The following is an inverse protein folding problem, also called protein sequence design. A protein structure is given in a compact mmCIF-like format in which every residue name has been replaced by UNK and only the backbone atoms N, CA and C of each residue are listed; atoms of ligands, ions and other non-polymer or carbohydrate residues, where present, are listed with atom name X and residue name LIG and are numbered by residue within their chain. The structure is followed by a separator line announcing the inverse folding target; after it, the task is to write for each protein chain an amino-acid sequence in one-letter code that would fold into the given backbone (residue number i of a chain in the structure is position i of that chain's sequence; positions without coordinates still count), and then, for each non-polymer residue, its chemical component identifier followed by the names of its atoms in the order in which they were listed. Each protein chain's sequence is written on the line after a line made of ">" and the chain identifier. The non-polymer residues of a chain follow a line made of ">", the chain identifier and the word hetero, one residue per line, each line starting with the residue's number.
data_IF_852551550834
#
_entry.id   IF_852551550834
#
_cell.length_a   1.000
_cell.length_b   1.000
_cell.length_c   1.000
_cell.angle_alpha   90.00
_cell.angle_beta   90.00
_cell.angle_gamma   90.00
#
_symmetry.space_group_name_H-M   'P 1'
#
loop_
_entity.id
_entity.type
_entity.pdbx_description
1 polymer ?
#
# COMPACT_ATOMS: atom_id res chain seq x y z
N UNK A 1 8.33 -0.55 -3.08
CA UNK A 1 9.81 0.46 -2.59
C UNK A 1 10.44 0.74 -3.76
N UNK A 2 9.82 2.11 -3.99
CA UNK A 2 10.65 2.55 -5.13
C UNK A 2 12.00 3.22 -4.62
N UNK A 3 13.02 3.54 -4.92
CA UNK A 3 14.11 4.83 -4.31
C UNK A 3 13.82 6.21 -5.24
N UNK A 4 13.88 7.05 -4.15
CA UNK A 4 13.34 8.27 -4.84
C UNK A 4 14.78 9.23 -4.88
N UNK A 5 16.38 8.82 -4.20
CA UNK A 5 17.42 9.22 -3.71
C UNK A 5 17.55 9.33 -2.93
N UNK A 6 19.27 10.26 -2.71
CA UNK A 6 20.16 10.06 -1.81
C UNK A 6 19.80 11.84 -1.22
N UNK A 7 19.54 11.72 -0.06
CA UNK A 7 19.89 12.86 0.65
C UNK A 7 21.01 13.16 1.86
N UNK A 8 22.35 14.00 1.76
CA UNK A 8 22.73 14.45 2.29
C UNK A 8 22.59 15.14 3.48
N UNK A 9 22.67 14.82 4.31
CA UNK A 9 22.16 15.51 6.11
C UNK A 9 23.08 15.10 6.99
N UNK A 10 22.91 15.93 8.18
CA UNK A 10 23.77 15.77 9.15
C UNK A 10 22.48 15.24 10.75
N UNK A 11 23.25 14.34 11.01
CA UNK A 11 22.55 14.23 12.34
C UNK A 11 22.93 15.13 13.37
N UNK A 12 22.40 15.72 14.14
CA UNK A 12 23.06 16.53 15.39
C UNK A 12 22.41 15.71 16.42
N UNK A 13 23.19 15.81 17.78
CA UNK A 13 23.59 15.09 18.69
C UNK A 13 23.69 16.41 19.75
N UNK A 14 22.10 16.94 20.66
CA UNK A 14 22.80 18.19 21.01
C UNK A 14 23.28 17.87 22.25
N UNK A 15 24.50 18.65 23.41
CA UNK A 15 24.83 17.90 24.33
C UNK A 15 25.33 19.81 25.13
N UNK A 16 24.74 19.66 26.43
CA UNK A 16 25.38 20.75 26.76
C UNK A 16 26.60 21.81 27.04
N UNK A 17 27.41 20.46 27.07
CA UNK A 17 28.96 20.50 26.70
C UNK A 17 29.78 20.57 24.94
N UNK A 18 28.51 20.58 24.21
CA UNK A 18 29.08 21.10 22.73
C UNK A 18 27.86 19.73 22.34
N UNK A 19 27.28 20.24 21.50
CA UNK A 19 27.18 19.03 20.01
C UNK A 19 28.05 18.33 19.30
N UNK A 20 27.42 16.89 19.20
CA UNK A 20 28.22 16.14 18.38
C UNK A 20 27.09 15.89 16.99
N UNK A 21 28.04 16.41 15.74
CA UNK A 21 27.61 16.35 14.40
C UNK A 21 27.86 15.05 13.55
N UNK A 22 27.06 14.43 13.16
CA UNK A 22 27.27 13.14 12.51
C UNK A 22 26.63 13.72 10.88
N UNK A 23 27.47 13.46 9.90
CA UNK A 23 27.13 13.35 8.25
C UNK A 23 26.96 11.68 8.38
N UNK A 24 25.42 11.78 7.37
CA UNK A 24 24.72 11.09 7.04
C UNK A 24 24.14 10.92 5.71
N UNK A 25 23.98 9.92 5.02
CA UNK A 25 23.35 10.06 3.59
C UNK A 25 21.99 8.89 3.73
N UNK A 26 20.70 9.46 3.63
CA UNK A 26 19.71 9.12 3.99
C UNK A 26 19.11 8.33 2.08
N UNK A 27 18.94 7.00 2.52
CA UNK A 27 18.11 6.87 0.78
C UNK A 27 16.82 6.85 1.38
N UNK A 28 16.14 8.11 0.33
CA UNK A 28 14.37 8.21 0.10
C UNK A 28 13.99 7.32 -0.75
N UNK A 29 13.20 6.75 0.26
CA UNK A 29 12.13 5.80 -0.81
C UNK A 29 10.62 6.26 -0.67
N UNK A 30 9.99 6.05 -2.24
CA UNK A 30 8.84 6.26 -2.62
C UNK A 30 7.82 5.10 -1.30
N UNK A 31 6.69 5.55 -0.45
CA UNK A 31 5.59 4.97 0.07
C UNK A 31 6.64 3.86 1.32
N UNK A 32 7.76 4.18 1.76
CA UNK A 32 8.08 4.00 2.78
C UNK A 32 7.19 4.63 4.00
N UNK A 33 7.40 3.54 4.94
CA UNK A 33 6.19 4.01 5.90
C UNK A 33 7.16 3.80 7.64
N UNK A 34 8.58 4.40 7.66
CA UNK A 34 8.84 4.44 8.53
C UNK A 34 9.24 5.46 9.35
N UNK A 35 8.90 5.50 10.97
CA UNK A 35 8.79 6.54 11.66
C UNK A 35 10.24 6.10 12.46
N UNK A 36 11.06 5.49 12.39
CA UNK A 36 12.53 5.04 13.04
C UNK A 36 13.34 4.87 11.68
N UNK A 37 14.97 6.02 12.19
CA UNK A 37 15.98 5.99 11.43
C UNK A 37 16.87 4.47 12.24
N UNK A 38 17.54 3.69 11.04
CA UNK A 38 17.61 2.70 11.70
C UNK A 38 19.64 3.29 11.54
N UNK A 39 20.00 3.00 12.43
CA UNK A 39 21.65 3.22 12.05
C UNK A 39 22.23 1.45 12.07
N UNK A 40 22.59 1.31 11.07
CA UNK A 40 23.88 0.32 10.77
C UNK A 40 24.96 0.60 11.43
N UNK A 41 25.47 -1.37 11.70
CA UNK A 41 26.91 -1.12 12.50
C UNK A 41 27.96 -0.43 12.11
N UNK A 42 28.08 -0.53 10.43
CA UNK A 42 28.97 0.60 10.17
C UNK A 42 28.95 1.92 10.53
N UNK A 43 27.56 2.86 11.16
CA UNK A 43 27.91 3.61 11.49
C UNK A 43 28.24 4.34 13.03
N UNK A 44 27.93 2.95 13.17
CA UNK A 44 28.63 2.48 14.77
C UNK A 44 29.67 2.77 14.54
N UNK A 45 30.26 1.89 14.32
CA UNK A 45 32.08 1.84 14.00
C UNK A 45 32.54 3.24 14.01
N UNK A 46 32.19 3.82 12.31
CA UNK A 46 32.76 5.28 11.94
C UNK A 46 32.87 6.07 13.07
N UNK A 47 31.44 6.41 14.08
CA UNK A 47 31.49 7.11 14.59
C UNK A 47 31.87 7.03 15.92
N UNK A 48 32.41 5.29 16.37
CA UNK A 48 32.28 4.78 17.83
C UNK A 48 31.06 5.01 18.78
N UNK A 49 30.03 4.64 18.20
CA UNK A 49 28.92 5.04 19.16
C UNK A 49 28.65 3.83 20.02
N UNK A 50 29.12 3.83 21.32
CA UNK A 50 29.02 2.86 22.08
C UNK A 50 27.82 2.61 22.87
N UNK A 51 26.83 1.69 22.91
CA UNK A 51 25.94 1.46 23.82
C UNK A 51 26.08 0.56 24.64
N UNK A 52 25.54 1.28 26.11
CA UNK A 52 26.10 0.62 27.13
C UNK A 52 24.74 0.73 28.02
N UNK A 53 24.52 -0.59 28.58
CA UNK A 53 23.57 -1.20 29.31
C UNK A 53 23.89 -1.24 30.45
N UNK A 54 24.40 -0.41 31.26
CA UNK A 54 23.76 -0.21 32.65
C UNK A 54 22.77 0.18 33.69
N UNK A 55 22.96 0.33 34.71
CA UNK A 55 21.01 1.32 34.98
C UNK A 55 20.30 1.88 34.57
N UNK A 56 21.15 2.87 33.58
CA UNK A 56 20.51 3.88 32.88
C UNK A 56 21.38 3.16 31.09
N UNK A 57 19.97 3.35 30.55
CA UNK A 57 20.19 3.28 29.25
C UNK A 57 20.68 4.77 28.50
N UNK A 58 22.19 4.46 28.11
CA UNK A 58 22.99 5.68 27.50
C UNK A 58 23.99 5.29 26.44
N UNK A 59 24.27 6.10 25.31
CA UNK A 59 25.33 5.89 24.72
C UNK A 59 26.44 6.80 24.25
N UNK A 60 27.41 6.52 24.03
CA UNK A 60 28.81 7.40 24.03
C UNK A 60 28.82 7.34 22.53
N UNK A 61 29.32 8.76 21.60
CA UNK A 61 29.65 8.78 20.13
C UNK A 61 31.30 9.36 20.72
N UNK A 62 32.25 8.47 19.64
CA UNK A 62 33.69 8.85 19.97
C UNK A 62 34.81 8.36 21.08
N UNK A 63 35.66 9.24 21.06
CA UNK A 63 36.71 8.61 21.84
C UNK A 63 36.62 9.13 23.43
N UNK A 64 35.47 10.17 23.61
CA UNK A 64 34.80 10.66 24.63
C UNK A 64 34.37 9.79 25.52
N UNK A 65 34.33 8.74 26.21
CA UNK A 65 33.62 7.94 26.87
C UNK A 65 32.77 9.23 28.12
N UNK A 66 33.36 9.89 28.58
CA UNK A 66 32.46 11.19 29.40
C UNK A 66 31.16 11.36 29.35
N UNK A 67 30.92 11.95 27.67
CA UNK A 67 29.96 12.51 27.34
C UNK A 67 28.99 11.21 26.86
N UNK A 68 27.69 11.13 27.58
CA UNK A 68 26.91 10.46 27.30
C UNK A 68 25.79 10.79 27.24
N UNK A 69 24.97 10.37 26.43
CA UNK A 69 23.90 10.86 25.58
C UNK A 69 22.37 9.84 26.43
N UNK A 70 21.68 10.35 26.96
CA UNK A 70 20.74 9.70 27.33
C UNK A 70 19.59 9.27 26.35
N UNK A 71 19.54 7.58 26.33
CA UNK A 71 17.70 7.96 25.59
C UNK A 71 16.40 8.67 25.84
N UNK A 72 15.81 9.54 25.01
CA UNK A 72 14.74 9.65 25.76
C UNK A 72 13.72 8.68 26.35
N UNK A 73 13.13 8.32 27.00
CA UNK A 73 12.12 7.81 27.51
C UNK A 73 11.16 8.14 27.72
N UNK A 74 10.99 9.57 27.09
CA UNK A 74 9.27 10.39 26.74
C UNK A 74 9.04 9.50 25.06
N UNK A 75 8.08 8.83 25.57
CA UNK A 75 7.40 8.39 23.76
C UNK A 75 6.74 10.16 23.47
N UNK A 76 7.38 10.89 22.87
CA UNK A 76 6.63 11.72 22.30
C UNK A 76 6.14 11.24 21.14
N UNK A 77 4.55 11.28 20.86
CA UNK A 77 4.08 10.74 20.08
C UNK A 77 4.49 11.96 18.70
N UNK A 78 5.30 10.98 18.07
CA UNK A 78 5.79 11.79 17.16
C UNK A 78 4.49 12.19 16.11
N UNK A 79 3.86 13.35 16.80
CA UNK A 79 2.78 13.87 15.24
C UNK A 79 2.70 13.68 13.92
N UNK A 80 2.21 12.51 13.30
CA UNK A 80 2.12 12.14 12.22
C UNK A 80 2.30 13.31 11.46
N UNK A 81 3.28 13.36 11.11
CA UNK A 81 3.77 14.58 10.65
C UNK A 81 2.59 15.38 9.37
N UNK A 82 2.08 16.29 9.82
CA UNK A 82 0.81 16.73 9.17
C UNK A 82 1.01 17.10 7.92
N UNK A 83 2.37 17.26 6.70
CA UNK A 83 3.19 17.51 5.81
C UNK A 83 2.88 16.26 5.01
N UNK A 84 2.82 15.18 5.60
CA UNK A 84 2.32 13.92 4.68
C UNK A 84 0.65 13.38 4.44
N UNK A 85 -0.19 14.01 5.27
CA UNK A 85 -1.64 14.43 4.93
C UNK A 85 -2.07 15.07 4.24
N UNK A 86 -1.32 16.45 4.40
CA UNK A 86 -1.61 17.21 3.17
C UNK A 86 -0.98 17.25 1.88
N UNK A 87 -0.67 16.27 2.07
CA UNK A 87 0.24 15.66 0.40
C UNK A 87 -0.77 14.78 -0.02
N UNK A 88 -0.91 13.60 0.32
CA UNK A 88 -2.12 13.26 0.20
C UNK A 88 -3.22 13.38 -0.34
N UNK A 89 -3.68 14.58 0.35
CA UNK A 89 -5.17 15.62 0.26
C UNK A 89 -4.95 16.14 -1.20
N UNK A 90 -3.98 16.98 -1.52
CA UNK A 90 -4.27 17.42 -2.92
C UNK A 90 -3.53 16.51 -3.93
N UNK A 91 -2.82 15.35 -3.26
CA UNK A 91 -2.37 14.30 -4.87
C UNK A 91 -4.35 13.72 -4.67
N UNK A 92 -5.02 13.69 -4.11
CA UNK A 92 -6.56 13.57 -4.33
C UNK A 92 -7.05 14.45 -5.03
N UNK A 93 -7.00 15.87 -4.94
CA UNK A 93 -7.48 16.73 -5.56
C UNK A 93 -7.07 16.44 -6.84
N UNK A 94 -6.01 16.69 -6.91
CA UNK A 94 -4.88 17.04 -8.47
C UNK A 94 -4.97 15.31 -9.77
N UNK A 95 -5.34 14.63 -8.98
CA UNK A 95 -5.04 13.32 -9.65
C UNK A 95 -6.57 12.75 -9.72
N UNK A 96 -7.11 12.31 -8.72
CA UNK A 96 -9.09 11.75 -8.76
C UNK A 96 -9.77 12.43 -8.89
N UNK A 97 -9.86 13.99 -8.21
CA UNK A 97 -11.22 14.79 -8.26
C UNK A 97 -10.66 16.14 -9.53
N UNK A 98 -9.61 16.16 -10.32
CA UNK A 98 -9.28 16.76 -11.61
C UNK A 98 -10.60 16.88 -12.62
N UNK A 99 -11.35 15.86 -13.01
CA UNK A 99 -12.41 15.44 -13.65
C UNK A 99 -13.65 15.96 -12.92
N UNK A 100 -13.15 16.01 -11.43
CA UNK A 100 -14.55 15.98 -10.94
C UNK A 100 -15.24 17.51 -11.16
N UNK A 101 -16.89 17.57 -11.42
CA UNK A 101 -17.35 18.79 -11.12
C UNK A 101 -18.03 19.22 -10.20
N UNK A 102 -16.84 20.05 -9.57
CA UNK A 102 -17.83 20.40 -8.37
C UNK A 102 -18.84 21.77 -8.71
N UNK A 103 -19.91 21.95 -7.50
CA UNK A 103 -20.74 22.93 -7.79
C UNK A 103 -20.39 24.41 -8.15
N UNK A 104 -20.24 25.45 -8.83
CA UNK A 104 -19.58 26.41 -9.00
C UNK A 104 -19.72 27.25 -7.54
N UNK A 105 -20.99 27.36 -7.40
CA UNK A 105 -21.71 28.30 -6.30
C UNK A 105 -20.96 28.27 -4.71
N UNK A 106 -20.45 26.97 -4.94
CA UNK A 106 -19.73 26.74 -3.63
C UNK A 106 -18.68 27.88 -3.24
N UNK A 107 -18.06 27.88 -2.31
CA UNK A 107 -17.36 28.48 -1.80
C UNK A 107 -16.15 28.11 -1.07
N UNK A 108 -15.11 29.11 -1.19
CA UNK A 108 -13.69 28.42 -1.14
C UNK A 108 -13.73 27.27 0.14
N UNK A 109 -14.12 27.72 1.19
CA UNK A 109 -14.59 27.34 2.58
C UNK A 109 -15.46 26.04 2.31
N UNK A 110 -16.63 26.36 1.96
CA UNK A 110 -17.64 24.95 1.63
C UNK A 110 -16.51 23.75 0.49
N UNK A 111 -15.95 24.31 -0.24
CA UNK A 111 -15.31 23.12 -1.12
C UNK A 111 -14.16 22.42 -0.63
N UNK A 112 -13.02 23.16 0.13
CA UNK A 112 -12.50 22.48 1.12
C UNK A 112 -13.32 21.41 2.18
N UNK A 113 -14.20 22.06 3.12
CA UNK A 113 -15.09 21.16 3.99
C UNK A 113 -15.30 20.07 3.06
N UNK A 114 -15.48 20.14 1.76
CA UNK A 114 -16.03 18.52 0.74
C UNK A 114 -15.08 18.11 0.71
N UNK A 115 -13.73 18.54 -0.02
CA UNK A 115 -12.73 17.51 0.10
C UNK A 115 -12.20 16.87 1.23
N UNK A 116 -12.52 17.55 2.69
CA UNK A 116 -12.25 16.91 3.73
C UNK A 116 -13.05 15.46 3.72
N UNK A 117 -14.25 15.81 4.06
CA UNK A 117 -15.24 14.78 4.19
C UNK A 117 -14.65 13.60 3.45
N UNK A 118 -14.32 13.84 1.59
CA UNK A 118 -14.02 13.39 0.26
C UNK A 118 -13.07 12.06 1.44
N UNK A 119 -11.68 13.24 1.48
CA UNK A 119 -10.22 12.71 2.17
C UNK A 119 -11.15 11.38 2.99
N UNK A 120 -11.82 12.11 4.03
CA UNK A 120 -11.45 11.19 5.46
C UNK A 120 -12.51 10.08 5.01
N UNK A 121 -13.08 9.58 4.06
CA UNK A 121 -13.90 8.58 3.49
C UNK A 121 -13.41 8.13 2.65
N UNK A 122 -12.27 8.57 1.72
CA UNK A 122 -11.37 7.77 0.48
C UNK A 122 -11.63 6.46 0.40
N UNK A 123 -11.45 5.78 1.27
CA UNK A 123 -11.68 4.25 1.37
C UNK A 123 -12.62 3.49 1.29
N UNK A 124 -14.08 3.89 1.13
CA UNK A 124 -15.43 3.93 1.14
C UNK A 124 -15.48 3.79 -0.49
N UNK A 125 -14.39 4.47 -1.39
CA UNK A 125 -15.06 4.73 -3.22
C UNK A 125 -14.28 3.87 -3.85
N UNK A 126 -14.86 2.97 -4.54
CA UNK A 126 -13.81 1.84 -5.65
C UNK A 126 -12.52 3.28 -6.04
N UNK A 127 -11.25 2.33 -6.62
CA UNK A 127 -9.95 2.97 -6.72
C UNK A 127 -9.72 2.08 -8.12
N UNK A 128 -8.78 2.57 -9.20
CA UNK A 128 -8.11 1.90 -9.83
C UNK A 128 -7.35 0.77 -9.53
N UNK A 129 -7.15 0.74 -8.11
CA UNK A 129 -5.84 -0.17 -7.40
C UNK A 129 -7.05 -1.31 -6.76
N UNK A 130 -8.58 -0.37 -6.03
CA UNK A 130 -9.43 -0.96 -5.67
C UNK A 130 -10.55 -1.18 -5.91
N UNK A 131 -10.63 -1.31 -7.44
CA UNK A 131 -12.21 -1.46 -7.95
C UNK A 131 -13.17 -2.02 -7.59
N UNK A 132 -13.22 -3.02 -6.46
CA UNK A 132 -14.42 -4.17 -6.04
C UNK A 132 -13.82 -4.53 -3.88
N UNK A 133 -14.43 -3.90 -3.35
CA UNK A 133 -14.31 -3.83 -1.80
C UNK A 133 -14.74 -5.13 -1.68
N UNK A 134 -13.16 -6.20 -1.20
CA UNK A 134 -13.40 -7.43 -0.80
C UNK A 134 -13.73 -7.40 0.82
N UNK A 135 -14.88 -7.97 0.76
CA UNK A 135 -15.56 -8.27 2.40
C UNK A 135 -14.38 -9.27 2.89
N UNK A 136 -13.27 -8.97 3.47
CA UNK A 136 -12.41 -10.00 4.03
C UNK A 136 -13.40 -11.11 6.02
N UNK A 137 -13.27 -12.21 5.58
CA UNK A 137 -13.99 -13.39 6.37
C UNK A 137 -15.62 -13.60 6.02
N UNK A 138 -15.52 -13.04 4.99
CA UNK A 138 -16.81 -13.88 4.06
C UNK A 138 -16.92 -14.87 2.52
N UNK A 139 -15.35 -15.64 2.60
CA UNK A 139 -15.19 -16.11 1.86
C UNK A 139 -16.51 -17.31 1.81
N UNK A 140 -16.47 -17.62 0.70
CA UNK A 140 -17.71 -19.05 0.70
C UNK A 140 -16.99 -20.42 0.55
N UNK A 141 -16.83 -21.11 1.34
CA UNK A 141 -16.80 -22.63 1.11
C UNK A 141 -18.34 -23.28 0.10
N UNK A 142 -18.00 -24.12 -1.02
CA UNK A 142 -19.36 -24.66 -1.55
C UNK A 142 -18.40 -26.03 -1.68
N UNK A 143 -19.31 -26.84 -0.68
CA UNK A 143 -18.67 -28.49 -0.69
C UNK A 143 -20.32 -29.02 -1.53
N UNK A 144 -19.03 -29.80 -2.23
CA UNK A 144 -20.39 -30.66 -3.01
C UNK A 144 -20.79 -31.89 -2.84
N UNK A 145 -22.32 -32.26 -2.49
CA UNK A 145 -22.42 -33.64 -1.61
C UNK A 145 -22.08 -34.34 -2.94
N UNK A 146 -21.28 -34.99 -3.76
CA UNK A 146 -20.93 -35.92 -4.72
C UNK A 146 -19.64 -36.38 -4.24
N UNK A 147 -18.99 -37.51 -4.56
CA UNK A 147 -17.64 -37.30 -4.91
C UNK A 147 -16.83 -38.17 -5.96
N UNK A 148 -15.92 -38.24 -6.13
CA UNK A 148 -14.87 -38.46 -7.51
C UNK A 148 -15.63 -40.13 -7.81
N UNK A 149 -16.02 -40.71 -8.73
CA UNK A 149 -15.56 -39.64 -10.41
C UNK A 149 -16.98 -38.72 -10.70
N UNK A 150 -16.62 -37.63 -10.69
CA UNK A 150 -17.69 -36.09 -11.40
C UNK A 150 -18.79 -36.55 -12.24
N UNK A 151 -20.06 -36.30 -12.11
CA UNK A 151 -20.62 -36.42 -14.04
C UNK A 151 -20.12 -36.09 -15.13
N UNK A 152 -20.09 -36.73 -16.08
CA UNK A 152 -19.63 -36.06 -16.93
C UNK A 152 -20.57 -34.56 -17.83
N UNK A 153 -21.03 -34.17 -16.75
CA UNK A 153 -22.18 -33.01 -17.53
C UNK A 153 -20.63 -31.94 -16.49
N UNK A 154 -20.24 -32.10 -15.13
CA UNK A 154 -19.19 -31.42 -14.51
C UNK A 154 -17.95 -30.91 -15.41
N UNK A 155 -17.65 -31.40 -16.53
CA UNK A 155 -16.41 -31.75 -17.67
C UNK A 155 -16.75 -31.16 -18.89
N UNK A 156 -17.61 -31.05 -19.19
CA UNK A 156 -17.72 -30.42 -20.71
C UNK A 156 -16.80 -29.47 -21.54
N UNK A 157 -16.28 -29.73 -22.45
CA UNK A 157 -15.35 -28.57 -22.99
C UNK A 157 -16.35 -27.61 -23.53
N UNK A 158 -15.39 -26.43 -23.06
CA UNK A 158 -16.19 -24.75 -23.97
C UNK A 158 -16.45 -25.58 -25.20
N UNK A 159 -17.87 -24.68 -25.42
CA UNK A 159 -18.28 -24.53 -26.63
C UNK A 159 -17.73 -23.28 -27.49
N UNK A 160 -17.32 -24.18 -29.16
CA UNK A 160 -17.10 -23.30 -29.91
C UNK A 160 -17.74 -21.62 -30.21
N UNK A 161 -17.09 -21.02 -29.52
CA UNK A 161 -17.67 -19.33 -29.75
C UNK A 161 -17.26 -18.61 -31.40
N UNK A 162 -18.10 -17.79 -31.55
CA UNK A 162 -17.71 -17.14 -32.98
C UNK A 162 -16.60 -16.43 -32.92
N UNK A 163 -16.12 -16.12 -33.60
CA UNK A 163 -14.88 -14.99 -33.06
C UNK A 163 -15.17 -13.44 -33.00
N UNK A 164 -16.24 -12.81 -33.45
CA UNK A 164 -16.70 -11.88 -32.72
C UNK A 164 -17.01 -11.98 -31.04
N UNK A 165 -18.02 -12.89 -30.94
CA UNK A 165 -18.30 -13.37 -29.54
C UNK A 165 -16.73 -13.34 -28.26
N UNK A 166 -15.71 -14.04 -29.20
CA UNK A 166 -14.33 -14.31 -28.61
C UNK A 166 -13.62 -13.21 -28.61
N UNK A 167 -13.72 -12.22 -29.55
CA UNK A 167 -13.20 -10.85 -29.09
C UNK A 167 -13.94 -10.22 -28.01
N UNK A 168 -14.98 -10.09 -28.07
CA UNK A 168 -15.81 -9.44 -27.16
C UNK A 168 -15.55 -9.97 -25.49
N UNK A 169 -15.30 -11.74 -25.74
CA UNK A 169 -15.56 -12.01 -24.34
C UNK A 169 -13.92 -11.89 -23.58
N UNK A 170 -13.05 -12.21 -24.41
CA UNK A 170 -11.15 -11.56 -24.46
C UNK A 170 -11.14 -10.32 -23.59
N UNK A 171 -11.80 -9.39 -23.97
CA UNK A 171 -11.60 -7.95 -23.36
C UNK A 171 -12.64 -8.09 -21.49
N UNK A 172 -13.63 -8.22 -21.75
CA UNK A 172 -14.18 -8.34 -20.48
C UNK A 172 -13.55 -9.59 -19.53
N UNK A 173 -12.87 -10.73 -20.02
CA UNK A 173 -12.11 -11.82 -19.22
C UNK A 173 -10.96 -10.98 -18.67
N UNK A 174 -10.25 -10.23 -19.32
CA UNK A 174 -8.95 -9.16 -19.39
C UNK A 174 -9.13 -8.56 -18.00
N UNK A 175 -10.15 -7.64 -18.21
CA UNK A 175 -10.63 -6.63 -17.21
C UNK A 175 -11.26 -7.75 -15.51
N UNK A 176 -11.59 -8.70 -15.91
CA UNK A 176 -11.71 -9.58 -14.75
C UNK A 176 -10.24 -10.36 -14.26
N UNK A 177 -9.94 -10.15 -14.77
CA UNK A 177 -8.59 -10.54 -14.58
C UNK A 177 -7.82 -9.44 -14.04
N UNK A 178 -7.76 -8.67 -14.15
CA UNK A 178 -6.82 -7.06 -13.68
C UNK A 178 -7.52 -6.64 -12.48
N UNK A 179 -9.28 -7.29 -11.94
CA UNK A 179 -9.78 -7.35 -11.00
C UNK A 179 -9.58 -8.20 -9.70
N UNK A 180 -8.55 -8.99 -10.36
CA UNK A 180 -8.81 -10.00 -9.48
C UNK A 180 -9.64 -10.73 -9.21
N UNK A 181 -11.10 -11.13 -9.67
CA UNK A 181 -11.97 -11.66 -9.64
C UNK A 181 -11.75 -13.07 -10.38
N UNK A 182 -11.05 -13.06 -11.68
CA UNK A 182 -11.04 -14.29 -12.66
C UNK A 182 -9.11 -14.74 -12.05
N UNK A 183 -8.69 -15.72 -11.98
CA UNK A 183 -7.47 -15.72 -12.06
C UNK A 183 -7.06 -17.18 -12.63
N UNK A 184 -6.03 -16.50 -13.54
CA UNK A 184 -5.31 -17.74 -14.45
C UNK A 184 -4.87 -19.30 -13.66
N UNK A 185 -5.77 -20.52 -14.32
CA UNK A 185 -5.52 -21.80 -13.12
C UNK A 185 -4.53 -22.25 -14.08
N UNK A 186 -3.20 -22.07 -13.76
CA UNK A 186 -2.00 -22.68 -14.79
C UNK A 186 -1.50 -24.30 -14.86
N UNK A 187 -1.36 -25.13 -15.62
CA UNK A 187 -1.21 -26.70 -15.65
C UNK A 187 -0.95 -27.20 -14.52
N UNK A 188 -0.54 -26.14 -13.38
CA UNK A 188 0.33 -27.35 -12.07
C UNK A 188 -0.77 -27.19 -10.78
N UNK A 189 -2.00 -26.67 -11.01
CA UNK A 189 -3.22 -26.71 -10.19
C UNK A 189 -4.10 -27.58 -10.75
N UNK A 190 -4.62 -28.16 -9.73
CA UNK A 190 -5.53 -28.94 -10.01
C UNK A 190 -7.19 -28.63 -10.33
N UNK A 191 -7.95 -28.36 -11.32
CA UNK A 191 -9.26 -28.21 -11.31
C UNK A 191 -10.31 -28.90 -11.38
N UNK A 192 -11.19 -29.16 -10.20
CA UNK A 192 -12.19 -30.20 -9.77
C UNK A 192 -13.20 -30.06 -10.97
N UNK A 193 -13.50 -29.05 -11.47
CA UNK A 193 -14.70 -28.66 -12.35
C UNK A 193 -14.75 -27.71 -12.85
N UNK A 194 -14.96 -28.88 -14.41
CA UNK A 194 -14.86 -27.35 -15.51
C UNK A 194 -16.07 -27.49 -16.00
N UNK A 195 -17.01 -26.00 -16.09
CA UNK A 195 -18.47 -26.08 -16.86
C UNK A 195 -17.99 -24.82 -17.85
N UNK A 196 -18.54 -25.13 -18.72
CA UNK A 196 -18.49 -24.16 -20.30
C UNK A 196 -19.45 -22.73 -20.14
N UNK A 197 -18.97 -21.72 -20.11
CA UNK A 197 -19.48 -20.21 -20.32
C UNK A 197 -20.39 -20.30 -21.05
N UNK A 198 -21.48 -20.35 -21.45
CA UNK A 198 -22.67 -19.51 -22.56
C UNK A 198 -22.84 -18.65 -22.87
N UNK A 199 -22.96 -17.60 -23.36
CA UNK A 199 -23.28 -16.52 -23.45
C UNK A 199 -24.23 -16.19 -24.12
N UNK A 200 -26.01 -15.75 -23.48
CA UNK A 200 -26.94 -15.59 -24.43
C UNK A 200 -27.26 -14.01 -24.52
N UNK A 201 -26.81 -13.73 -25.59
CA UNK A 201 -27.25 -11.87 -25.71
C UNK A 201 -28.94 -11.79 -26.56
N UNK A 202 -29.72 -11.51 -25.07
CA UNK A 202 -30.82 -10.67 -25.15
C UNK A 202 -30.89 -9.44 -26.33
N UNK A 203 -30.96 -10.11 -27.73
CA UNK A 203 -31.31 -8.59 -28.54
C UNK A 203 -32.55 -8.17 -27.71
N UNK A 204 -32.87 -7.12 -27.10
CA UNK A 204 -33.80 -6.67 -26.87
C UNK A 204 -34.71 -6.65 -28.23
N UNK A 205 -35.90 -7.61 -28.01
CA UNK A 205 -37.19 -7.27 -28.47
C UNK A 205 -37.98 -7.50 -27.49
#
# INVERSE_FOLDING_TARGET
>A
MYPLGILDTNIVFPHPAGSVIMNTEILVMYNCTSQHIILENYYLDIYGIDINNHKDRYFTIGANKRQKFAFSNIPKKISRISYVEDTYKEELVDNQLFEAQVNPSLSAKMRNALIDVLYTYRNAFASDNEPLGTIKGHEVDITLNIYRPYPPVLRRPAYPANPRAREALEKHTQELIQFGLLIKVGHNKEVEVTTPVIISWHNDK
#
